data_IF_695412054583
#
_entry.id   IF_695412054583
#
_cell.length_a   1.000
_cell.length_b   1.000
_cell.length_c   1.000
_cell.angle_alpha   90.00
_cell.angle_beta   90.00
_cell.angle_gamma   90.00
#
_symmetry.space_group_name_H-M   'P 1'
#
loop_
_entity.id
_entity.type
_entity.pdbx_description
1 polymer ?
#
# COMPACT_ATOMS: atom_id res chain seq x y z
N UNK A 1 -11.75 -7.67 5.55
CA UNK A 1 -12.74 -8.23 6.02
C UNK A 1 -14.56 -7.71 5.15
N UNK A 2 -13.96 -7.63 3.99
CA UNK A 2 -14.50 -8.16 2.74
C UNK A 2 -15.08 -8.92 2.46
N UNK A 3 -15.44 -10.37 3.20
CA UNK A 3 -15.73 -11.53 3.14
C UNK A 3 -17.23 -12.07 3.04
N UNK A 4 -17.56 -13.21 2.17
CA UNK A 4 -19.00 -13.47 2.14
C UNK A 4 -18.77 -14.16 3.50
N UNK A 5 -20.24 -13.76 4.63
CA UNK A 5 -20.63 -14.76 5.86
C UNK A 5 -20.60 -16.13 5.20
N UNK A 6 -20.19 -17.13 6.43
CA UNK A 6 -20.04 -18.80 6.50
C UNK A 6 -19.04 -19.53 5.91
N UNK A 7 -17.63 -18.59 5.58
CA UNK A 7 -16.41 -19.71 5.00
C UNK A 7 -15.68 -19.94 6.22
N UNK A 8 -14.85 -20.83 5.62
CA UNK A 8 -14.11 -21.45 6.51
C UNK A 8 -12.91 -20.36 7.24
N UNK A 9 -13.46 -20.38 8.53
CA UNK A 9 -12.21 -19.21 9.37
C UNK A 9 -11.13 -18.87 8.87
N UNK A 10 -10.56 -19.91 8.38
CA UNK A 10 -9.11 -19.66 8.08
C UNK A 10 -9.10 -19.01 6.88
N UNK A 11 -10.11 -18.93 6.29
CA UNK A 11 -10.26 -17.15 5.34
C UNK A 11 -10.50 -15.69 5.36
N UNK A 12 -10.87 -16.31 7.10
CA UNK A 12 -11.05 -14.79 7.54
C UNK A 12 -9.61 -14.16 8.32
N UNK A 13 -8.26 -15.17 8.30
CA UNK A 13 -7.20 -14.42 8.68
C UNK A 13 -6.87 -13.70 8.43
N UNK A 14 -6.57 -12.22 8.78
CA UNK A 14 -5.66 -10.86 8.25
C UNK A 14 -4.26 -11.91 7.53
N UNK A 15 -4.12 -11.98 6.47
CA UNK A 15 -3.08 -12.03 5.92
C UNK A 15 -1.36 -11.38 6.12
N UNK A 16 -1.21 -11.36 7.16
CA UNK A 16 0.20 -10.01 7.50
C UNK A 16 1.60 -10.77 8.01
N UNK A 17 1.51 -11.83 7.78
CA UNK A 17 2.82 -12.78 7.96
C UNK A 17 3.60 -12.60 6.84
N UNK A 18 5.14 -11.44 7.47
CA UNK A 18 6.15 -11.51 6.87
C UNK A 18 6.47 -12.75 5.48
N UNK A 19 6.63 -13.55 6.20
CA UNK A 19 6.86 -14.51 5.37
C UNK A 19 6.64 -15.13 4.20
N UNK A 20 5.21 -14.85 4.00
CA UNK A 20 4.56 -14.73 2.59
C UNK A 20 4.64 -13.76 1.57
N UNK A 21 5.42 -12.67 2.11
CA UNK A 21 6.21 -11.56 1.08
C UNK A 21 7.15 -11.74 0.60
N UNK A 22 8.10 -12.78 1.66
CA UNK A 22 9.48 -13.39 0.84
C UNK A 22 9.03 -14.46 -0.62
N UNK A 23 7.91 -15.48 0.09
CA UNK A 23 7.91 -16.66 -0.51
C UNK A 23 6.62 -16.38 -1.66
N UNK A 24 5.66 -15.61 -1.57
CA UNK A 24 4.86 -15.01 -2.29
C UNK A 24 4.33 -14.13 -2.75
N UNK A 25 5.54 -12.50 -2.57
CA UNK A 25 5.19 -11.43 -2.89
C UNK A 25 4.19 -10.54 -2.11
N UNK A 26 3.79 -11.23 -1.20
CA UNK A 26 2.42 -10.58 -0.33
C UNK A 26 2.92 -9.31 -0.01
N UNK A 27 1.71 -8.53 0.40
CA UNK A 27 1.78 -6.52 0.91
C UNK A 27 2.19 -7.01 2.14
N UNK A 28 2.56 -7.20 3.40
CA UNK A 28 2.71 -6.98 4.83
C UNK A 28 2.25 -5.36 4.79
N UNK A 29 1.66 -4.74 6.10
CA UNK A 29 1.58 -3.94 6.58
C UNK A 29 1.95 -3.50 7.93
N UNK A 30 3.24 -4.45 8.25
CA UNK A 30 4.42 -4.20 9.31
C UNK A 30 3.88 -3.86 11.00
N UNK A 31 2.66 -4.21 10.73
CA UNK A 31 1.79 -3.91 12.20
C UNK A 31 1.85 -5.21 13.08
N UNK A 32 2.12 -6.20 12.68
CA UNK A 32 1.98 -6.86 13.38
C UNK A 32 3.82 -7.84 13.80
N UNK A 33 4.58 -7.14 13.07
CA UNK A 33 5.48 -7.39 13.43
C UNK A 33 6.30 -7.23 14.44
N UNK A 34 7.09 -8.06 14.94
CA UNK A 34 7.95 -7.51 16.37
C UNK A 34 9.29 -6.88 15.97
N UNK A 35 10.22 -6.24 16.41
CA UNK A 35 11.06 -5.50 16.71
C UNK A 35 12.30 -6.81 16.33
N UNK A 36 12.07 -7.94 16.80
CA UNK A 36 12.78 -9.34 16.36
C UNK A 36 12.61 -9.91 15.19
N UNK A 37 11.53 -8.93 14.49
CA UNK A 37 11.11 -10.24 13.24
C UNK A 37 11.80 -9.13 12.26
N UNK A 38 12.05 -8.02 12.56
CA UNK A 38 12.57 -6.81 11.78
C UNK A 38 14.30 -6.91 12.05
N UNK A 39 14.73 -7.12 12.69
CA UNK A 39 16.01 -7.81 13.01
C UNK A 39 16.49 -9.36 12.70
N UNK A 40 15.59 -9.40 12.53
CA UNK A 40 15.65 -11.08 11.67
C UNK A 40 16.13 -10.88 10.10
N UNK A 41 14.96 -9.95 9.83
CA UNK A 41 14.94 -9.81 8.33
C UNK A 41 16.51 -9.19 8.07
N UNK A 42 16.93 -8.20 8.77
CA UNK A 42 18.36 -6.86 8.68
C UNK A 42 19.46 -8.42 8.58
N UNK A 43 19.40 -9.25 9.67
CA UNK A 43 20.46 -10.27 10.10
C UNK A 43 20.64 -10.93 8.74
N UNK A 44 19.48 -11.35 8.61
CA UNK A 44 19.68 -12.12 7.68
C UNK A 44 19.75 -11.76 6.00
N UNK A 45 19.53 -10.47 5.42
CA UNK A 45 19.32 -9.48 4.51
C UNK A 45 18.14 -10.24 3.36
N UNK A 46 17.37 -10.29 4.13
CA UNK A 46 15.55 -11.00 3.27
C UNK A 46 15.40 -10.04 2.47
N UNK A 47 15.50 -10.05 1.23
CA UNK A 47 15.01 -9.09 0.24
C UNK A 47 14.31 -9.58 -1.11
N UNK A 48 13.75 -9.28 -1.36
CA UNK A 48 12.91 -7.80 -1.72
C UNK A 48 11.72 -8.32 0.04
N UNK A 49 11.37 -7.17 0.60
CA UNK A 49 10.03 -6.81 1.11
C UNK A 49 8.99 -5.76 0.80
N UNK A 50 7.94 -6.76 0.70
CA UNK A 50 6.82 -5.86 -0.03
C UNK A 50 5.79 -5.11 1.22
N UNK A 51 5.54 -4.09 1.12
CA UNK A 51 4.94 -3.11 2.22
C UNK A 51 3.60 -2.74 1.70
N UNK A 52 2.62 -2.57 2.32
CA UNK A 52 1.41 -1.93 2.04
C UNK A 52 1.36 -0.27 3.28
N UNK A 53 1.94 0.47 2.46
CA UNK A 53 1.96 1.39 3.30
C UNK A 53 0.43 2.51 3.36
N UNK A 54 -0.45 2.36 2.38
CA UNK A 54 -1.91 2.68 2.23
C UNK A 54 -1.83 4.50 2.28
N UNK A 55 -0.72 5.20 3.48
CA UNK A 55 -0.38 6.08 3.39
C UNK A 55 0.35 6.26 4.51
N UNK A 56 1.24 7.68 3.99
CA UNK A 56 2.83 7.91 5.17
C UNK A 56 2.29 8.91 6.39
N UNK A 57 1.28 9.41 6.16
CA UNK A 57 0.60 9.91 7.53
C UNK A 57 -0.03 9.17 8.73
N UNK A 58 0.98 9.19 9.51
CA UNK A 58 0.32 7.92 10.61
C UNK A 58 -0.56 7.99 11.40
N UNK A 59 -1.09 9.09 11.07
CA UNK A 59 -2.75 9.75 11.87
C UNK A 59 -3.77 8.67 11.21
N UNK A 60 -3.66 9.17 9.85
CA UNK A 60 -4.37 8.41 8.45
C UNK A 60 -4.40 7.12 8.53
N UNK A 61 -3.21 6.63 8.45
CA UNK A 61 -2.97 5.12 8.45
C UNK A 61 -3.63 4.82 9.54
N UNK A 62 -3.25 4.94 11.45
CA UNK A 62 -4.14 4.35 12.07
C UNK A 62 -5.55 4.03 11.67
N UNK A 63 -6.03 4.87 11.27
CA UNK A 63 -7.59 5.13 10.55
C UNK A 63 -7.98 4.64 9.69
N UNK A 64 -7.64 4.07 8.91
CA UNK A 64 -7.69 3.16 7.48
C UNK A 64 -7.36 2.18 8.20
N UNK A 65 -6.25 1.64 8.64
CA UNK A 65 -5.74 0.06 9.32
C UNK A 65 -6.84 -0.14 10.76
N UNK A 66 -7.73 0.87 10.97
CA UNK A 66 -8.30 0.46 12.59
C UNK A 66 -7.38 -0.41 13.36
N UNK A 67 -6.39 0.68 13.43
CA UNK A 67 -5.11 -0.02 14.69
C UNK A 67 -4.04 1.51 14.71
N UNK A 68 -4.20 1.41 16.35
CA UNK A 68 -3.43 2.57 16.72
C UNK A 68 -1.87 2.83 16.76
N UNK A 69 -1.66 1.20 15.97
CA UNK A 69 0.06 1.40 16.65
C UNK A 69 0.57 1.59 14.89
N UNK A 70 -0.17 1.87 14.19
CA UNK A 70 0.10 1.42 12.67
C UNK A 70 0.63 2.58 11.55
N UNK A 71 0.60 3.61 12.59
CA UNK A 71 1.63 5.02 12.45
C UNK A 71 3.00 4.77 13.11
N UNK A 72 3.09 3.95 13.97
CA UNK A 72 4.63 3.91 14.45
C UNK A 72 4.89 2.68 13.46
N UNK A 73 4.44 1.81 13.19
CA UNK A 73 4.75 0.84 12.12
C UNK A 73 5.80 1.32 11.20
N UNK A 74 5.46 2.76 10.43
CA UNK A 74 6.45 3.12 9.43
C UNK A 74 7.33 3.39 9.90
N UNK A 75 7.77 3.36 11.12
CA UNK A 75 9.75 3.54 11.64
C UNK A 75 10.24 2.70 11.45
N UNK A 76 9.93 0.84 11.14
CA UNK A 76 10.11 -0.25 10.76
C UNK A 76 10.57 0.39 9.19
N UNK A 77 10.15 1.08 8.47
CA UNK A 77 10.86 0.96 7.30
C UNK A 77 11.90 1.61 7.04
N UNK A 78 12.09 2.38 8.13
CA UNK A 78 13.68 3.42 8.39
C UNK A 78 14.44 2.02 8.65
N UNK A 79 14.41 1.21 9.81
CA UNK A 79 15.41 0.38 10.21
C UNK A 79 15.64 -0.49 8.80
N UNK A 80 14.56 -0.77 7.99
CA UNK A 80 14.91 -1.63 6.54
C UNK A 80 16.23 -0.97 5.47
N UNK A 81 15.41 0.27 5.45
CA UNK A 81 16.09 1.10 4.33
C UNK A 81 17.57 1.26 5.03
N UNK A 82 17.97 1.38 6.49
CA UNK A 82 19.04 1.58 7.39
C UNK A 82 20.03 0.38 6.80
N UNK A 83 19.34 -0.50 6.74
CA UNK A 83 19.77 -2.01 6.62
C UNK A 83 20.20 -2.10 4.90
N UNK A 84 19.78 -1.62 4.21
CA UNK A 84 19.96 -1.84 2.99
C UNK A 84 19.15 -2.77 2.14
N UNK A 85 18.03 -3.00 2.94
CA UNK A 85 16.64 -4.31 2.51
C UNK A 85 15.99 -3.77 1.11
N UNK A 86 16.28 -4.81 0.25
CA UNK A 86 15.46 -3.70 -0.97
C UNK A 86 13.21 -3.72 -0.73
N UNK A 87 12.97 -3.03 -0.95
CA UNK A 87 11.46 -2.88 -0.89
C UNK A 87 10.99 -2.86 -2.42
N UNK A 88 9.52 -3.09 -2.50
CA UNK A 88 8.64 -2.44 -2.59
C UNK A 88 7.07 -2.23 -2.28
N UNK A 89 6.92 -1.00 -2.68
CA UNK A 89 5.55 -0.40 -1.85
C UNK A 89 4.06 -1.02 -2.76
N UNK A 90 3.04 -1.23 -1.65
CA UNK A 90 1.90 -0.48 -2.52
C UNK A 90 0.73 0.15 -1.77
N UNK A 91 0.30 1.52 -2.51
CA UNK A 91 -0.99 2.07 -1.88
C UNK A 91 -2.55 1.78 -2.47
N UNK A 92 -3.88 1.29 -1.21
CA UNK A 92 -4.36 1.17 -1.66
C UNK A 92 -5.92 2.31 -1.55
N UNK A 93 -5.74 2.91 -2.88
CA UNK A 93 -6.50 4.36 -2.73
C UNK A 93 -8.07 4.03 -2.41
N UNK A 94 -8.17 4.73 -1.95
CA UNK A 94 -9.45 5.00 -1.15
C UNK A 94 -10.18 6.44 -1.55
N UNK A 95 -11.06 6.79 -2.51
CA UNK A 95 -11.46 7.77 -2.23
C UNK A 95 -12.03 8.56 -1.71
N UNK A 96 -11.53 10.16 -1.82
CA UNK A 96 -12.30 10.95 -0.31
C UNK A 96 -11.41 10.93 1.09
N UNK A 97 -10.59 9.41 1.20
CA UNK A 97 -9.53 9.19 2.35
C UNK A 97 -7.97 9.48 1.98
N UNK A 98 -7.51 8.73 1.22
CA UNK A 98 -6.23 9.20 0.80
C UNK A 98 -5.36 9.44 -0.31
N UNK A 99 -6.48 9.39 -1.10
CA UNK A 99 -6.20 10.48 -2.84
C UNK A 99 -5.71 11.71 -2.63
N UNK A 100 -5.76 12.38 -3.87
CA UNK A 100 -5.33 13.69 -3.91
C UNK A 100 -4.15 13.92 -3.32
N UNK A 101 -4.88 14.87 -2.59
CA UNK A 101 -2.77 15.53 -1.87
C UNK A 101 -2.11 14.63 -0.59
N UNK A 102 -3.53 13.90 -0.50
CA UNK A 102 -2.59 12.80 0.66
C UNK A 102 -1.86 12.02 -0.31
N UNK A 103 -2.32 11.46 -1.06
CA UNK A 103 -1.36 10.94 -2.63
C UNK A 103 -0.04 11.22 -2.45
N UNK A 104 -0.35 12.67 -3.51
CA UNK A 104 1.00 13.10 -3.48
C UNK A 104 2.11 13.38 -1.95
N UNK A 105 1.09 13.59 -1.07
CA UNK A 105 2.41 13.75 0.60
C UNK A 105 2.82 12.13 0.58
N UNK A 106 2.21 11.21 0.41
CA UNK A 106 2.47 9.95 0.58
C UNK A 106 3.73 9.87 -0.24
N UNK A 107 3.47 9.93 -1.86
CA UNK A 107 4.30 9.69 -2.81
C UNK A 107 5.77 10.44 -2.41
N UNK A 108 5.80 11.48 -1.88
CA UNK A 108 6.82 12.58 -1.65
C UNK A 108 7.47 12.08 -0.31
N UNK A 109 6.74 11.30 0.61
CA UNK A 109 7.59 10.84 1.66
C UNK A 109 8.38 9.40 1.15
N UNK A 110 7.57 8.99 0.64
CA UNK A 110 8.32 7.78 0.25
C UNK A 110 9.73 7.90 -0.65
N UNK A 111 10.13 9.10 -1.22
CA UNK A 111 11.20 9.56 -2.13
C UNK A 111 12.52 9.17 -1.40
N UNK A 112 12.33 9.23 0.11
CA UNK A 112 13.50 9.40 0.91
C UNK A 112 13.90 7.67 0.82
N UNK A 113 13.25 6.59 0.70
CA UNK A 113 14.07 5.52 0.80
C UNK A 113 14.33 4.80 -0.49
N UNK A 114 14.50 6.01 -1.49
CA UNK A 114 15.24 5.25 -2.80
C UNK A 114 16.86 5.37 -2.47
N UNK A 115 17.43 3.88 -2.69
CA UNK A 115 17.04 3.45 -3.97
C UNK A 115 16.24 1.90 -3.71
N UNK A 116 16.46 1.67 -2.06
CA UNK A 116 15.94 0.99 -1.05
C UNK A 116 14.62 0.19 -1.34
N UNK A 117 13.85 1.38 -1.60
CA UNK A 117 12.21 1.04 -2.12
C UNK A 117 12.73 1.44 -3.42
N UNK A 118 12.09 0.54 -4.79
CA UNK A 118 12.61 0.43 -5.48
C UNK A 118 11.17 0.36 -6.37
N UNK A 119 10.11 0.16 -6.29
CA UNK A 119 8.60 0.44 -6.63
C UNK A 119 7.49 0.76 -5.76
N UNK A 120 6.41 1.85 -6.12
CA UNK A 120 5.34 2.05 -5.49
C UNK A 120 4.31 1.60 -6.39
N UNK A 121 3.11 0.98 -5.79
CA UNK A 121 1.94 0.53 -6.75
C UNK A 121 1.03 1.12 -6.45
N UNK A 122 0.00 1.96 -6.90
CA UNK A 122 -1.26 2.84 -6.63
C UNK A 122 -2.27 1.67 -7.43
N UNK A 123 -3.12 1.65 -6.24
CA UNK A 123 -4.22 0.34 -7.26
C UNK A 123 -5.59 1.36 -6.46
N UNK A 124 -6.49 0.91 -7.01
CA UNK A 124 -8.20 1.46 -5.99
C UNK A 124 -8.66 0.29 -5.17
N UNK A 125 -9.26 0.77 -4.15
CA UNK A 125 -9.69 -0.23 -3.55
C UNK A 125 -10.78 -1.28 -4.10
N UNK A 126 -11.02 -2.07 -4.08
CA UNK A 126 -12.07 -3.21 -4.34
C UNK A 126 -12.97 -2.97 -3.24
N UNK A 127 -14.48 -2.91 -3.76
CA UNK A 127 -14.92 -3.14 -3.07
C UNK A 127 -16.17 -4.14 -3.31
N UNK A 128 -16.74 -4.73 -2.29
CA UNK A 128 -17.63 -5.80 -2.54
C UNK A 128 -19.05 -5.10 -1.56
N UNK A 129 -19.62 -5.89 -2.14
CA UNK A 129 -21.42 -5.86 -1.12
C UNK A 129 -21.00 -6.83 0.45
N UNK A 130 -20.08 -7.35 0.63
CA UNK A 130 -20.12 -7.75 2.03
C UNK A 130 -19.78 -6.84 2.86
N UNK A 131 -19.83 -5.27 2.60
CA UNK A 131 -19.94 -4.11 3.81
C UNK A 131 -20.46 -3.44 4.81
N UNK A 132 -21.62 -4.94 5.52
CA UNK A 132 -21.92 -3.76 6.72
C UNK A 132 -21.06 -3.92 7.57
N UNK A 133 -21.20 -2.82 8.49
CA UNK A 133 -20.66 -2.43 9.82
C UNK A 133 -19.04 -1.89 9.64
N UNK A 134 -18.95 -1.49 7.92
CA UNK A 134 -17.37 -1.16 7.83
C UNK A 134 -17.60 0.10 7.20
N UNK A 135 -16.56 0.80 7.57
CA UNK A 135 -16.48 2.35 7.31
C UNK A 135 -16.77 2.51 5.79
N UNK A 136 -18.34 3.43 4.96
CA UNK A 136 -18.73 3.63 4.03
C UNK A 136 -17.51 4.20 3.17
N UNK A 137 -17.28 3.40 2.45
CA UNK A 137 -16.51 3.69 0.72
C UNK A 137 -16.71 4.22 -0.35
N UNK A 138 -16.56 5.26 -1.46
CA UNK A 138 -16.97 5.59 -2.72
C UNK A 138 -16.13 5.00 -3.38
N UNK A 139 -16.64 4.32 -4.73
CA UNK A 139 -16.32 3.43 -5.36
C UNK A 139 -15.56 4.55 -6.71
N UNK A 140 -14.44 4.79 -7.16
CA UNK A 140 -13.90 5.59 -8.32
C UNK A 140 -14.45 5.84 -9.42
N UNK A 141 -14.79 7.11 -9.68
CA UNK A 141 -15.16 7.03 -11.42
C UNK A 141 -14.44 7.11 -12.23
N UNK A 142 -14.88 7.32 -13.62
CA UNK A 142 -14.14 7.35 -14.67
C UNK A 142 -12.83 8.57 -14.65
N UNK A 143 -13.36 9.55 -14.14
CA UNK A 143 -13.16 10.85 -13.87
C UNK A 143 -12.15 10.96 -12.82
N UNK A 144 -12.49 10.44 -11.95
CA UNK A 144 -11.78 10.29 -10.58
C UNK A 144 -10.12 9.54 -11.03
N UNK A 145 -10.22 8.48 -12.21
CA UNK A 145 -9.33 7.70 -12.05
C UNK A 145 -8.22 8.62 -13.36
N UNK A 146 -9.13 9.47 -13.83
CA UNK A 146 -8.02 10.28 -15.17
C UNK A 146 -7.04 11.16 -14.02
N UNK A 147 -7.94 12.03 -12.62
CA UNK A 147 -7.11 12.54 -11.71
C UNK A 147 -5.97 11.88 -10.87
N UNK A 148 -6.57 10.61 -10.56
CA UNK A 148 -5.37 10.12 -10.08
C UNK A 148 -4.26 9.41 -11.23
N UNK A 149 -4.36 9.32 -12.22
CA UNK A 149 -3.48 8.76 -13.31
C UNK A 149 -2.96 9.62 -13.64
N UNK A 150 -3.25 11.43 -13.89
CA UNK A 150 -2.65 12.33 -13.77
C UNK A 150 -1.46 12.62 -12.67
N UNK A 151 -1.98 12.45 -11.60
CA UNK A 151 -1.07 12.82 -10.83
C UNK A 151 0.12 12.02 -10.42
N UNK A 152 -0.09 10.33 -10.89
CA UNK A 152 1.38 9.10 -10.99
C UNK A 152 1.60 9.69 -12.04
N UNK A 153 1.45 10.36 -13.13
CA UNK A 153 2.38 10.76 -14.49
C UNK A 153 2.82 11.73 -14.55
N UNK A 154 2.85 12.46 -13.21
CA UNK A 154 2.98 13.76 -13.30
C UNK A 154 4.38 13.50 -12.00
N UNK A 155 4.31 12.81 -11.23
CA UNK A 155 5.60 11.85 -10.58
C UNK A 155 6.29 11.30 -11.29
N UNK A 156 6.03 10.28 -11.67
CA UNK A 156 6.49 9.16 -13.29
C UNK A 156 8.09 10.38 -13.51
N UNK A 157 7.17 11.28 -14.24
CA UNK A 157 8.07 12.55 -15.41
C UNK A 157 9.30 13.16 -13.99
N UNK A 158 8.85 13.37 -12.74
CA UNK A 158 9.93 14.11 -11.93
C UNK A 158 10.86 13.33 -11.45
N UNK A 159 10.54 11.29 -11.16
CA UNK A 159 11.75 10.93 -10.40
C UNK A 159 12.26 10.22 -12.00
N UNK A 160 11.57 10.23 -13.19
CA UNK A 160 12.75 10.21 -14.34
C UNK A 160 14.07 11.09 -14.78
N UNK A 161 13.16 12.31 -14.62
CA UNK A 161 14.04 13.65 -14.82
C UNK A 161 15.36 13.67 -13.63
N UNK A 162 15.34 13.16 -12.26
CA UNK A 162 15.83 13.57 -11.42
C UNK A 162 16.46 12.38 -10.94
N UNK A 163 15.86 11.27 -11.03
CA UNK A 163 16.60 9.73 -10.42
C UNK A 163 17.01 8.78 -11.61
N UNK A 164 16.40 8.84 -12.78
CA UNK A 164 16.25 8.44 -14.21
C UNK A 164 15.52 6.39 -13.60
N UNK A 165 14.61 7.03 -12.95
CA UNK A 165 13.71 5.46 -12.65
C UNK A 165 11.93 5.83 -12.66
N UNK A 166 11.74 4.69 -12.83
CA UNK A 166 10.44 4.42 -12.82
C UNK A 166 10.23 4.68 -11.44
N UNK A 167 9.87 4.63 -10.36
CA UNK A 167 9.47 4.91 -9.02
C UNK A 167 7.82 4.07 -8.81
N UNK A 168 6.74 5.47 -9.17
CA UNK A 168 5.58 5.05 -8.81
C UNK A 168 4.83 4.67 -10.35
N UNK A 169 4.03 3.87 -9.79
CA UNK A 169 3.15 2.79 -11.17
C UNK A 169 1.70 2.43 -10.54
N UNK A 170 1.04 2.81 -11.80
CA UNK A 170 -0.82 3.08 -11.36
C UNK A 170 -0.92 1.50 -12.19
N UNK A 171 -1.94 0.70 -11.45
CA UNK A 171 -2.51 -1.33 -11.42
C UNK A 171 -3.20 -0.68 -12.76
N UNK A 172 -3.41 -1.73 -13.53
CA UNK A 172 -3.80 -2.47 -14.39
C UNK A 172 -5.47 -1.58 -14.01
N UNK A 173 -6.32 -1.41 -12.88
CA UNK A 173 -7.49 -1.29 -12.54
C UNK A 173 -7.59 -0.04 -13.00
N UNK A 174 -6.46 0.72 -13.07
CA UNK A 174 -7.22 2.29 -13.76
C UNK A 174 -7.49 2.72 -14.93
N UNK A 175 -7.25 1.38 -15.61
CA UNK A 175 -7.13 2.01 -17.63
C UNK A 175 -8.44 0.92 -17.37
N UNK A 176 -8.82 0.06 -16.77
CA UNK A 176 -10.11 -0.85 -17.51
C UNK A 176 -11.28 0.15 -16.73
N UNK A 177 -12.16 0.53 -17.06
CA UNK A 177 -13.83 1.05 -16.72
C UNK A 177 -13.71 0.53 -14.93
N UNK A 178 -13.61 2.11 -14.20
CA UNK A 178 -14.25 1.65 -12.24
C UNK A 178 -15.61 1.30 -12.81
N UNK A 179 -16.48 1.25 -13.62
CA UNK A 179 -17.91 0.86 -13.50
C UNK A 179 -17.94 -0.77 -13.33
N UNK A 180 -17.16 -1.75 -13.56
CA UNK A 180 -17.05 -2.80 -14.19
C UNK A 180 -16.67 -3.85 -12.73
N UNK A 181 -15.72 -2.98 -11.62
CA UNK A 181 -15.84 -3.56 -10.12
C UNK A 181 -17.42 -3.78 -9.03
N UNK A 182 -18.43 -3.56 -9.54
CA UNK A 182 -19.57 -3.05 -8.82
C UNK A 182 -20.02 -4.30 -8.91
N UNK A 183 -19.57 -5.52 -7.74
CA UNK A 183 -19.55 -7.01 -7.66
C UNK A 183 -20.81 -7.80 -8.19
N UNK A 184 -21.25 -8.36 -9.14
CA UNK A 184 -22.00 -9.45 -9.40
C UNK A 184 -22.25 -10.12 -8.29
#
# INVERSE_FOLDING_TARGET
DQMPPGMRETLYFKDDDSRLSFLQGNYVTLTNMSEHDIDRIVKYHLSPINISFQTMNPQLRCKMLNNRFAGEALKKVDKLFEAGITMNGQIVLCKGVNDGEELEYSIRELTKYLPCLESVSVVPVGLTKYREGLEPLQPFTKEDAKEVLAIIEKWQKVFYEEYGLHFIHAGDEWYRSPSLYQGT
#
